data_IF_233154552933
#
_entry.id   IF_233154552933
#
_cell.length_a   1.000
_cell.length_b   1.000
_cell.length_c   1.000
_cell.angle_alpha   90.00
_cell.angle_beta   90.00
_cell.angle_gamma   90.00
#
_symmetry.space_group_name_H-M   'P 1'
#
loop_
_entity.id
_entity.type
_entity.pdbx_description
1 polymer ?
#
# COMPACT_ATOMS: atom_id res chain seq x y z
N UNK A 1 2.89 11.06 41.13
CA UNK A 1 2.54 10.75 40.11
C UNK A 1 1.26 10.66 39.94
N UNK A 2 0.74 10.53 40.81
CA UNK A 2 -1.19 9.89 40.65
C UNK A 2 -1.71 11.09 40.12
N UNK A 3 -1.42 12.44 40.28
CA UNK A 3 -2.24 13.27 39.35
C UNK A 3 -2.35 13.21 37.85
N UNK A 4 -1.39 13.00 37.49
CA UNK A 4 -1.10 12.64 36.24
C UNK A 4 -2.00 11.13 35.57
N UNK A 5 -1.75 9.91 36.30
CA UNK A 5 -2.90 9.07 36.11
C UNK A 5 -4.42 8.78 36.39
N UNK A 6 -4.89 9.88 37.29
CA UNK A 6 -6.06 10.42 37.17
C UNK A 6 -6.98 11.00 35.97
N UNK A 7 -6.06 12.28 35.30
CA UNK A 7 -6.18 12.73 33.95
C UNK A 7 -5.95 11.65 33.00
N UNK A 8 -5.24 10.90 32.99
CA UNK A 8 -5.38 9.94 31.71
C UNK A 8 -6.75 9.20 32.09
N UNK A 9 -6.96 8.21 32.72
CA UNK A 9 -7.66 7.49 33.23
C UNK A 9 -9.37 8.02 32.61
N UNK A 10 -9.19 9.64 33.31
CA UNK A 10 -10.49 10.12 33.14
C UNK A 10 -10.65 10.72 31.47
N UNK A 11 -9.44 10.99 30.63
CA UNK A 11 -9.49 11.17 29.17
C UNK A 11 -9.99 9.81 28.54
N UNK A 12 -9.15 8.77 28.62
CA UNK A 12 -9.68 7.27 28.47
C UNK A 12 -10.96 7.29 28.46
N UNK A 13 -11.50 7.61 29.92
CA UNK A 13 -12.54 6.57 29.81
C UNK A 13 -13.93 7.37 29.24
N UNK A 14 -13.39 8.63 29.47
CA UNK A 14 -14.80 9.50 28.83
C UNK A 14 -15.10 9.28 27.11
N UNK A 15 -13.66 8.99 26.87
CA UNK A 15 -13.70 9.14 25.13
C UNK A 15 -14.51 7.47 24.24
N UNK A 16 -13.46 6.59 25.10
CA UNK A 16 -14.02 4.95 25.13
C UNK A 16 -15.33 4.23 25.47
N UNK A 17 -15.94 5.13 26.68
CA UNK A 17 -17.08 4.59 27.24
C UNK A 17 -18.69 5.40 26.39
N UNK A 18 -17.89 6.46 25.29
CA UNK A 18 -18.77 7.62 24.29
C UNK A 18 -19.82 6.07 23.38
N UNK A 19 -20.86 5.93 23.33
CA UNK A 19 -21.26 5.03 21.90
C UNK A 19 -20.85 5.23 20.10
N UNK A 20 -20.59 6.37 20.48
CA UNK A 20 -19.78 7.01 19.02
C UNK A 20 -18.61 6.31 19.39
N UNK A 21 -17.57 6.19 19.63
CA UNK A 21 -16.10 5.46 19.98
C UNK A 21 -16.57 3.90 18.99
N UNK A 22 -17.58 3.49 19.55
CA UNK A 22 -17.53 1.84 19.53
C UNK A 22 -18.61 1.67 17.69
N UNK A 23 -19.19 3.03 17.87
CA UNK A 23 -19.51 3.31 16.15
C UNK A 23 -19.18 3.06 15.43
N UNK A 24 -17.81 4.47 15.33
CA UNK A 24 -16.99 4.92 14.02
C UNK A 24 -15.50 4.04 14.62
N UNK A 25 -15.24 3.24 15.43
CA UNK A 25 -14.66 2.24 15.85
C UNK A 25 -14.57 0.91 14.83
N UNK A 26 -15.77 0.39 14.63
CA UNK A 26 -16.52 -0.69 13.93
C UNK A 26 -16.97 -0.26 12.65
N UNK A 27 -16.93 1.02 12.40
CA UNK A 27 -17.58 1.64 10.65
C UNK A 27 -16.77 0.95 9.69
N UNK A 28 -15.18 1.84 10.01
CA UNK A 28 -14.77 1.98 8.96
C UNK A 28 -14.16 0.96 8.49
N UNK A 29 -13.62 -0.26 9.34
CA UNK A 29 -13.28 -1.72 8.99
C UNK A 29 -14.49 -2.51 8.13
N UNK A 30 -15.28 -2.29 8.62
CA UNK A 30 -16.87 -3.17 7.95
C UNK A 30 -16.90 -2.08 6.29
N UNK A 31 -16.87 -0.69 6.38
CA UNK A 31 -17.18 0.23 5.55
C UNK A 31 -15.87 -0.34 3.98
N UNK A 32 -14.60 -0.68 4.74
CA UNK A 32 -13.23 -1.35 3.96
C UNK A 32 -13.85 -2.44 3.66
N UNK A 33 -14.16 -3.44 4.02
CA UNK A 33 -14.72 -4.91 3.95
C UNK A 33 -15.75 -4.64 2.79
N UNK A 34 -16.30 -3.95 2.91
CA UNK A 34 -17.91 -3.98 2.46
C UNK A 34 -17.56 -2.93 1.02
N UNK A 35 -16.64 -2.46 0.86
CA UNK A 35 -16.13 -1.43 -0.72
C UNK A 35 -15.53 -3.11 -1.29
N UNK A 36 -14.20 -3.24 -0.46
CA UNK A 36 -13.79 -4.34 -1.30
C UNK A 36 -14.40 -5.67 -1.66
N UNK A 37 -15.56 -5.90 -0.71
CA UNK A 37 -16.37 -6.95 -1.61
C UNK A 37 -17.26 -6.26 -2.70
N UNK A 38 -17.14 -4.66 -3.12
CA UNK A 38 -18.32 -4.06 -3.78
C UNK A 38 -17.05 -4.09 -5.07
N UNK A 39 -16.16 -3.57 -5.00
CA UNK A 39 -15.51 -3.53 -6.03
C UNK A 39 -14.65 -5.27 -6.02
N UNK A 40 -14.63 -6.26 -5.57
CA UNK A 40 -14.17 -7.34 -5.97
C UNK A 40 -15.46 -8.45 -6.61
N UNK A 41 -16.74 -7.34 -6.41
CA UNK A 41 -18.02 -7.98 -7.95
C UNK A 41 -18.09 -7.57 -9.02
N UNK A 42 -18.00 -6.05 -8.68
CA UNK A 42 -17.53 -5.01 -9.81
C UNK A 42 -16.25 -5.31 -10.67
N UNK A 43 -15.47 -5.37 -10.50
CA UNK A 43 -14.73 -5.85 -10.90
C UNK A 43 -14.27 -7.26 -11.92
N UNK A 44 -15.11 -8.51 -10.85
CA UNK A 44 -15.26 -9.47 -11.94
C UNK A 44 -16.60 -9.62 -12.98
N UNK A 45 -17.39 -8.56 -12.70
CA UNK A 45 -19.01 -8.20 -13.70
C UNK A 45 -18.33 -7.97 -15.31
N UNK A 46 -17.15 -7.70 -15.67
CA UNK A 46 -16.78 -6.91 -16.92
C UNK A 46 -16.87 -8.37 -17.96
N UNK A 47 -17.54 -8.57 -18.79
CA UNK A 47 -16.88 -9.57 -19.91
C UNK A 47 -16.13 -8.85 -20.47
N UNK A 48 -15.54 -9.60 -21.50
CA UNK A 48 -14.21 -8.77 -22.65
C UNK A 48 -14.60 -7.37 -22.61
N UNK A 49 -13.78 -6.27 -23.10
CA UNK A 49 -14.33 -5.24 -23.67
C UNK A 49 -14.52 -5.56 -25.42
N UNK A 50 -15.31 -5.78 -25.60
CA UNK A 50 -15.95 -5.18 -26.87
C UNK A 50 -15.70 -4.21 -27.82
N UNK A 51 -14.49 -4.60 -28.96
CA UNK A 51 -14.53 -3.33 -30.02
C UNK A 51 -14.84 -3.60 -31.13
N UNK A 52 -15.56 -2.87 -31.92
CA UNK A 52 -16.07 -3.09 -33.16
C UNK A 52 -14.99 -2.20 -34.15
N UNK A 53 -14.67 -2.96 -35.16
CA UNK A 53 -13.35 -2.66 -36.42
C UNK A 53 -14.12 -2.21 -37.39
N UNK A 54 -13.61 -0.75 -38.00
CA UNK A 54 -14.36 -0.11 -38.67
C UNK A 54 -13.24 -0.17 -39.69
N UNK A 55 -12.48 -1.09 -40.71
CA UNK A 55 -11.14 -0.97 -41.76
C UNK A 55 -11.65 -0.51 -43.07
N UNK A 56 -11.13 0.55 -43.26
CA UNK A 56 -11.20 1.01 -44.76
C UNK A 56 -9.99 0.77 -45.34
N UNK A 57 -8.51 0.15 -44.51
CA UNK A 57 -7.06 -0.40 -45.32
C UNK A 57 -7.41 -0.88 -46.04
N UNK A 58 -6.45 -1.36 -47.10
CA UNK A 58 -6.26 -2.78 -47.48
C UNK A 58 -5.63 -3.73 -46.64
N UNK A 59 -5.19 -3.31 -45.24
CA UNK A 59 -4.36 -4.59 -44.72
C UNK A 59 -5.30 -5.28 -43.87
N UNK A 60 -6.56 -5.09 -44.46
CA UNK A 60 -7.11 -6.29 -43.81
C UNK A 60 -7.11 -6.77 -42.21
N UNK A 61 -6.86 -5.25 -41.44
CA UNK A 61 -6.37 -5.93 -40.02
C UNK A 61 -6.80 -5.93 -38.78
N UNK A 62 -8.03 -6.25 -39.25
CA UNK A 62 -8.83 -7.24 -38.35
C UNK A 62 -8.69 -8.61 -38.57
N UNK A 63 -8.12 -9.29 -39.75
CA UNK A 63 -7.86 -10.46 -39.86
C UNK A 63 -6.95 -10.81 -38.71
N UNK A 64 -5.38 -9.61 -38.40
CA UNK A 64 -4.51 -10.12 -37.85
C UNK A 64 -4.52 -9.03 -36.24
N UNK A 65 -5.93 -9.27 -35.82
CA UNK A 65 -6.36 -8.51 -34.64
C UNK A 65 -6.69 -9.49 -33.61
N UNK A 66 -5.78 -10.25 -32.80
CA UNK A 66 -5.76 -11.58 -31.66
C UNK A 66 -6.65 -10.77 -30.59
N UNK A 67 -7.84 -11.31 -30.37
CA UNK A 67 -8.49 -11.36 -29.35
C UNK A 67 -8.34 -11.59 -27.87
N UNK A 68 -8.57 -11.08 -26.39
CA UNK A 68 -7.86 -11.67 -25.59
C UNK A 68 -8.87 -11.93 -24.29
N UNK A 69 -8.63 -12.42 -22.98
CA UNK A 69 -9.36 -11.76 -21.75
C UNK A 69 -9.37 -10.94 -21.87
N UNK A 70 -8.84 -9.58 -22.09
CA UNK A 70 -9.62 -8.37 -21.81
C UNK A 70 -10.37 -7.50 -23.06
N UNK A 71 -9.92 -7.87 -24.13
CA UNK A 71 -10.61 -7.16 -25.28
C UNK A 71 -10.61 -8.57 -26.36
N UNK A 72 -12.43 -8.49 -27.27
CA UNK A 72 -12.32 -8.73 -28.19
C UNK A 72 -12.67 -7.95 -29.60
N UNK A 73 -12.27 -8.05 -30.33
CA UNK A 73 -12.51 -7.28 -31.85
C UNK A 73 -13.49 -8.26 -32.59
N UNK A 74 -14.58 -6.94 -33.04
CA UNK A 74 -15.83 -7.98 -33.51
C UNK A 74 -15.57 -7.06 -35.37
N UNK A 75 -16.43 -7.34 -36.61
CA UNK A 75 -16.25 -6.70 -37.58
C UNK A 75 -17.72 -5.25 -37.37
N UNK A 76 -17.36 -3.87 -37.22
CA UNK A 76 -18.33 -3.14 -37.15
C UNK A 76 -19.42 -2.73 -38.31
N UNK A 77 -20.69 -2.69 -38.06
CA UNK A 77 -21.86 -2.78 -38.90
C UNK A 77 -22.05 -1.44 -39.23
N UNK A 78 -21.75 -1.46 -40.89
CA UNK A 78 -21.95 -0.28 -42.00
C UNK A 78 -21.20 -0.16 -42.76
N UNK A 79 -20.83 0.56 -43.89
CA UNK A 79 -20.47 0.24 -45.23
C UNK A 79 -20.22 1.90 -45.24
N UNK A 80 -19.88 2.55 -44.37
CA UNK A 80 -19.22 4.20 -44.02
C UNK A 80 -19.15 4.46 -42.75
N UNK A 81 -17.95 5.63 -42.74
CA UNK A 81 -17.93 5.99 -41.30
C UNK A 81 -19.31 6.34 -40.49
N UNK A 82 -19.39 6.97 -40.99
CA UNK A 82 -20.98 7.75 -40.68
C UNK A 82 -22.13 6.76 -39.98
N UNK A 83 -22.37 5.42 -41.38
CA UNK A 83 -22.67 4.45 -41.25
C UNK A 83 -22.66 3.72 -39.91
N UNK A 84 -21.12 3.81 -39.53
CA UNK A 84 -21.16 2.34 -38.62
C UNK A 84 -20.67 3.52 -36.93
N UNK A 85 -20.40 4.61 -36.84
CA UNK A 85 -21.07 5.32 -35.88
C UNK A 85 -22.24 5.47 -35.88
N UNK A 86 -22.98 5.45 -36.62
CA UNK A 86 -24.59 5.45 -36.26
C UNK A 86 -25.57 4.23 -35.82
N UNK A 87 -24.25 3.27 -36.45
CA UNK A 87 -24.67 1.76 -36.28
C UNK A 87 -24.26 1.42 -34.48
N UNK A 88 -22.93 1.90 -33.69
CA UNK A 88 -22.63 1.98 -33.08
C UNK A 88 -23.32 2.69 -31.61
N UNK A 89 -23.81 3.68 -32.50
CA UNK A 89 -24.33 4.03 -31.28
C UNK A 89 -25.97 3.65 -31.03
N UNK A 90 -26.67 2.89 -32.06
CA UNK A 90 -28.05 2.47 -31.93
C UNK A 90 -27.81 1.02 -31.59
N UNK A 91 -26.91 0.09 -31.24
CA UNK A 91 -26.32 -0.91 -31.46
C UNK A 91 -26.56 -1.37 -29.86
N UNK A 92 -28.03 -2.12 -30.21
CA UNK A 92 -28.33 -3.52 -28.85
C UNK A 92 -27.41 -4.20 -28.50
N UNK A 93 -26.28 -5.04 -29.35
CA UNK A 93 -24.98 -5.12 -28.54
C UNK A 93 -23.97 -4.61 -28.26
N UNK A 94 -23.75 -4.36 -27.35
CA UNK A 94 -22.93 -3.36 -26.18
C UNK A 94 -21.67 -3.70 -26.25
N UNK A 95 -21.46 -2.94 -27.42
CA UNK A 95 -20.03 -2.47 -27.94
C UNK A 95 -19.60 -1.42 -27.19
N UNK A 96 -18.12 -1.50 -26.83
CA UNK A 96 -17.72 -0.94 -26.05
C UNK A 96 -16.75 0.61 -26.52
N UNK A 97 -16.49 -0.11 -27.79
CA UNK A 97 -15.78 1.15 -28.45
C UNK A 97 -15.49 1.29 -29.90
N UNK A 98 -15.38 1.91 -31.33
CA UNK A 98 -15.38 1.63 -32.49
C UNK A 98 -13.82 2.37 -32.81
N UNK A 99 -13.28 0.88 -33.32
CA UNK A 99 -11.74 1.17 -33.84
C UNK A 99 -12.16 1.49 -35.40
N UNK A 100 -11.67 2.74 -35.81
CA UNK A 100 -11.68 3.03 -37.21
C UNK A 100 -10.18 3.10 -37.41
N UNK A 101 -9.87 2.57 -39.04
CA UNK A 101 -8.68 2.68 -39.61
C UNK A 101 -9.11 3.25 -40.76
N UNK A 102 -8.62 4.70 -41.61
CA UNK A 102 -8.89 4.96 -42.30
C UNK A 102 -7.56 4.31 -43.61
N UNK A 103 -8.26 4.61 -44.69
CA UNK A 103 -7.95 3.83 -46.40
C UNK A 103 -6.61 4.30 -46.53
N UNK A 104 -6.12 5.40 -45.99
CA UNK A 104 -4.64 6.27 -45.93
C UNK A 104 -3.66 5.37 -44.94
N UNK A 105 -3.99 4.38 -43.63
CA UNK A 105 -3.33 3.56 -43.31
C UNK A 105 -2.81 2.77 -43.88
N UNK A 106 -1.43 3.36 -43.78
CA UNK A 106 -0.49 2.05 -44.83
C UNK A 106 0.49 1.48 -43.84
N UNK A 107 1.24 0.36 -44.28
CA UNK A 107 2.44 -0.27 -43.31
C UNK A 107 3.19 0.55 -42.76
N UNK A 108 3.54 1.54 -43.61
CA UNK A 108 4.72 2.60 -42.96
C UNK A 108 4.83 4.03 -42.27
N UNK A 109 2.95 3.94 -42.63
CA UNK A 109 2.21 5.45 -42.39
C UNK A 109 0.97 4.74 -41.42
N UNK A 110 1.35 4.96 -40.24
CA UNK A 110 0.37 4.29 -38.97
C UNK A 110 -0.43 5.95 -38.32
N UNK A 111 -0.55 7.01 -39.18
CA UNK A 111 -1.34 8.03 -38.77
C UNK A 111 -2.55 7.76 -39.11
N UNK A 112 -3.50 8.40 -38.07
CA UNK A 112 -5.22 8.72 -38.09
C UNK A 112 -5.64 7.55 -37.44
N UNK A 113 -5.42 6.38 -37.03
CA UNK A 113 -6.37 5.57 -36.70
C UNK A 113 -6.68 6.44 -35.04
N UNK A 114 -7.99 5.83 -35.27
CA UNK A 114 -8.92 6.62 -34.11
C UNK A 114 -9.54 5.15 -33.56
N UNK A 115 -9.92 5.51 -32.18
CA UNK A 115 -10.64 4.91 -30.85
C UNK A 115 -11.76 5.18 -30.78
N UNK A 116 -12.76 5.20 -31.11
CA UNK A 116 -13.94 6.23 -30.62
C UNK A 116 -15.19 5.44 -29.54
N UNK A 117 -15.74 6.44 -28.42
CA UNK A 117 -16.04 5.40 -27.70
C UNK A 117 -17.62 6.20 -27.61
N UNK A 118 -18.59 6.12 -27.06
CA UNK A 118 -19.73 6.75 -26.50
C UNK A 118 -19.87 6.87 -24.80
N UNK A 119 -18.56 8.14 -25.12
CA UNK A 119 -18.03 8.94 -23.99
C UNK A 119 -16.78 9.07 -23.93
N UNK A 120 -16.22 8.62 -22.39
CA UNK A 120 -14.70 8.44 -22.41
C UNK A 120 -14.14 7.45 -22.36
N UNK A 121 -13.43 7.08 -23.42
CA UNK A 121 -13.13 5.75 -23.32
C UNK A 121 -11.85 5.29 -22.01
N UNK A 122 -11.50 4.62 -21.32
CA UNK A 122 -11.10 4.15 -20.42
C UNK A 122 -9.07 3.91 -21.06
N UNK A 123 -8.79 4.83 -19.82
CA UNK A 123 -7.11 4.27 -20.48
C UNK A 123 -6.23 3.39 -20.79
N UNK A 124 -6.85 1.80 -19.80
CA UNK A 124 -6.38 0.73 -19.87
C UNK A 124 -7.22 -0.03 -21.82
N UNK A 125 -8.44 0.29 -21.86
CA UNK A 125 -8.68 0.05 -23.05
C UNK A 125 -8.12 0.39 -24.18
N UNK A 126 -7.65 1.97 -24.15
CA UNK A 126 -6.93 2.54 -25.02
C UNK A 126 -5.28 2.45 -25.11
N UNK A 127 -4.85 1.74 -24.12
CA UNK A 127 -3.55 1.02 -23.94
C UNK A 127 -3.76 -0.60 -24.26
N UNK A 128 -4.53 -1.32 -24.15
CA UNK A 128 -5.23 -2.77 -24.68
C UNK A 128 -5.16 -2.60 -25.98
N UNK A 129 -6.27 -1.97 -27.16
CA UNK A 129 -6.18 -1.51 -28.54
C UNK A 129 -4.81 -1.04 -29.30
N UNK A 130 -4.32 0.06 -28.32
CA UNK A 130 -3.27 0.30 -29.08
C UNK A 130 -2.22 -1.20 -29.25
N UNK A 131 -1.98 -1.94 -28.15
CA UNK A 131 -0.95 -2.73 -28.21
C UNK A 131 -1.31 -3.61 -29.31
N UNK A 132 -2.85 -4.10 -29.13
CA UNK A 132 -2.93 -4.97 -30.19
C UNK A 132 -3.07 -4.80 -31.66
N UNK A 133 -3.22 -3.43 -32.06
CA UNK A 133 -2.94 -2.90 -33.10
C UNK A 133 -1.52 -2.67 -33.61
N UNK A 134 -0.53 -2.53 -32.36
CA UNK A 134 0.97 -2.31 -32.89
C UNK A 134 1.59 -3.80 -33.02
N UNK A 135 0.87 -4.37 -32.41
CA UNK A 135 1.15 -6.13 -32.53
C UNK A 135 1.05 -6.65 -34.01
N UNK A 136 -0.43 -6.25 -34.92
CA UNK A 136 -0.86 -6.53 -35.30
C UNK A 136 -0.21 -6.36 -36.70
N UNK A 137 -0.06 -4.76 -36.77
CA UNK A 137 0.66 -4.30 -37.76
C UNK A 137 2.03 -4.73 -37.96
N UNK A 138 2.89 -4.57 -36.55
CA UNK A 138 3.79 -5.03 -36.60
C UNK A 138 4.29 -6.45 -37.37
N UNK A 139 3.12 -7.59 -37.17
CA UNK A 139 3.30 -8.75 -37.83
C UNK A 139 3.58 -8.48 -38.78
N UNK A 140 2.00 -7.99 -40.10
CA UNK A 140 2.53 -6.94 -40.90
C UNK A 140 3.31 -6.88 -41.93
N UNK A 141 4.12 -5.80 -41.07
CA UNK A 141 5.75 -5.42 -40.95
C UNK A 141 6.74 -6.89 -41.32
N UNK A 142 6.31 -7.40 -40.13
CA UNK A 142 7.55 -8.54 -40.42
C UNK A 142 7.08 -9.29 -41.31
N UNK A 143 6.28 -10.25 -41.95
CA UNK A 143 6.00 -10.62 -42.93
C UNK A 143 6.29 -10.12 -44.25
N UNK A 144 5.88 -8.89 -44.59
CA UNK A 144 6.46 -8.17 -45.83
C UNK A 144 7.79 -8.13 -45.99
N UNK A 145 8.75 -8.41 -44.64
CA UNK A 145 10.09 -8.08 -44.67
C UNK A 145 11.04 -9.36 -44.90
N UNK A 146 10.03 -10.64 -44.85
CA UNK A 146 10.42 -12.16 -44.87
C UNK A 146 11.18 -12.49 -43.28
N UNK A 147 10.80 -11.50 -42.11
CA UNK A 147 10.93 -11.76 -40.93
C UNK A 147 10.34 -12.77 -40.35
N UNK A 148 10.49 -14.01 -40.14
CA UNK A 148 9.13 -14.33 -39.36
C UNK A 148 9.28 -14.25 -37.93
N UNK A 149 7.97 -13.97 -37.32
CA UNK A 149 7.94 -14.16 -35.69
C UNK A 149 8.79 -14.73 -35.09
N UNK A 150 8.81 -16.36 -35.57
CA UNK A 150 9.57 -16.78 -34.49
C UNK A 150 11.23 -16.22 -34.42
N UNK A 151 11.83 -15.68 -35.56
CA UNK A 151 13.00 -15.53 -35.37
C UNK A 151 13.26 -14.19 -34.53
N UNK A 152 12.54 -13.11 -34.56
CA UNK A 152 12.75 -12.22 -33.72
C UNK A 152 12.36 -12.46 -32.22
N UNK A 153 11.33 -13.68 -31.86
CA UNK A 153 11.11 -13.90 -30.51
C UNK A 153 11.81 -14.71 -30.10
N UNK A 154 12.60 -15.60 -31.06
CA UNK A 154 14.32 -16.50 -31.22
C UNK A 154 15.39 -15.58 -30.49
N UNK A 155 14.91 -13.96 -30.76
CA UNK A 155 16.05 -12.44 -30.78
C UNK A 155 15.60 -12.21 -29.77
N UNK A 156 14.67 -12.17 -29.20
CA UNK A 156 14.73 -11.24 -28.12
C UNK A 156 13.87 -12.17 -26.85
N UNK A 157 15.64 -11.98 -25.87
CA UNK A 157 15.51 -12.69 -24.79
C UNK A 157 14.75 -12.33 -23.65
N UNK A 158 13.42 -12.86 -23.59
CA UNK A 158 12.21 -12.40 -22.40
C UNK A 158 12.89 -12.55 -21.12
N UNK A 159 13.58 -12.08 -20.50
CA UNK A 159 14.54 -12.36 -19.27
C UNK A 159 13.21 -11.81 -18.39
N UNK A 160 12.67 -12.68 -17.79
CA UNK A 160 11.80 -11.68 -16.07
C UNK A 160 12.97 -11.83 -14.81
N UNK A 161 13.01 -10.62 -14.81
CA UNK A 161 14.13 -10.42 -13.85
C UNK A 161 13.65 -10.98 -12.01
N UNK A 162 13.53 -11.96 -11.49
CA UNK A 162 13.38 -11.76 -9.97
C UNK A 162 14.13 -11.34 -9.15
N UNK A 163 13.77 -10.16 -8.35
CA UNK A 163 14.62 -9.38 -7.20
C UNK A 163 14.47 -10.62 -6.06
N UNK A 164 15.84 -10.51 -5.73
CA UNK A 164 16.38 -11.54 -4.32
C UNK A 164 17.21 -10.52 -3.26
N UNK A 165 16.31 -10.43 -2.20
CA UNK A 165 17.21 -9.57 -0.92
C UNK A 165 18.39 -10.88 -0.49
N UNK A 166 19.37 -10.49 -0.99
CA UNK A 166 20.70 -11.40 -0.34
C UNK A 166 20.89 -11.09 1.19
N UNK A 167 20.14 -9.97 1.78
CA UNK A 167 20.87 -9.80 3.27
C UNK A 167 19.64 -10.12 4.15
N UNK A 168 18.62 -11.30 3.69
CA UNK A 168 17.73 -11.77 4.53
C UNK A 168 18.41 -13.35 4.59
N UNK A 169 18.52 -13.84 5.40
CA UNK A 169 19.06 -15.47 5.60
C UNK A 169 17.94 -16.57 4.76
N UNK A 170 18.08 -16.99 3.95
CA UNK A 170 17.18 -17.45 3.39
C UNK A 170 16.24 -17.12 1.68
N UNK A 171 17.47 -16.09 0.90
CA UNK A 171 16.47 -15.76 0.11
C UNK A 171 15.50 -16.04 -0.19
N UNK A 172 14.68 -14.68 0.45
CA UNK A 172 12.91 -14.67 0.61
C UNK A 172 13.15 -14.02 -0.63
N UNK A 173 11.70 -14.20 -1.33
CA UNK A 173 10.97 -13.58 -2.52
C UNK A 173 10.25 -12.43 -2.07
N UNK A 174 10.84 -11.42 -1.65
CA UNK A 174 9.83 -9.98 -1.84
C UNK A 174 9.36 -9.44 -2.57
N UNK A 175 7.89 -10.06 -3.22
CA UNK A 175 7.19 -8.97 -3.64
C UNK A 175 7.22 -7.65 -3.76
N UNK A 176 8.19 -7.16 -4.44
CA UNK A 176 8.13 -5.52 -4.37
C UNK A 176 6.95 -4.81 -4.56
N UNK A 177 6.26 -5.03 -5.10
CA UNK A 177 4.77 -4.09 -5.45
C UNK A 177 3.74 -4.73 -4.15
N UNK A 178 3.42 -5.64 -3.81
CA UNK A 178 3.16 -5.77 -2.78
C UNK A 178 3.45 -4.98 -1.46
N UNK A 179 4.87 -5.34 -0.99
CA UNK A 179 5.93 -4.10 0.21
C UNK A 179 5.71 -3.16 0.13
N UNK A 180 5.86 -2.69 -1.31
CA UNK A 180 5.35 -0.88 -1.66
C UNK A 180 4.38 -0.84 -1.11
N UNK A 181 2.78 -1.19 -1.54
CA UNK A 181 1.37 -1.12 -1.19
C UNK A 181 1.04 -0.90 0.13
N UNK A 182 1.82 -1.60 0.96
CA UNK A 182 1.77 -2.11 2.10
C UNK A 182 2.28 -0.74 3.39
N UNK A 183 3.61 -0.79 2.44
CA UNK A 183 4.20 0.64 3.22
C UNK A 183 3.41 1.63 2.94
N UNK A 184 2.81 1.94 1.74
CA UNK A 184 2.07 3.25 1.55
C UNK A 184 0.96 3.30 2.42
N UNK A 185 -0.25 2.42 2.43
CA UNK A 185 -1.35 2.17 3.41
C UNK A 185 -0.92 2.20 4.88
N UNK A 186 -0.06 1.95 5.39
CA UNK A 186 0.60 1.98 6.74
C UNK A 186 1.18 3.56 6.92
N UNK A 187 1.55 4.06 6.28
CA UNK A 187 1.84 5.49 6.08
C UNK A 187 0.93 6.44 6.01
N UNK A 188 -0.41 6.17 4.58
CA UNK A 188 -1.07 6.72 4.76
C UNK A 188 -2.38 6.92 5.95
N UNK A 189 -2.43 6.12 6.76
CA UNK A 189 -3.06 5.25 7.99
C UNK A 189 -2.33 6.10 9.26
N UNK A 190 -0.81 5.83 9.11
CA UNK A 190 -0.11 6.90 10.29
C UNK A 190 -0.58 8.58 10.25
N UNK A 191 -0.42 9.29 9.23
CA UNK A 191 -0.48 10.26 8.71
C UNK A 191 -2.39 10.59 9.24
N UNK A 192 -2.94 9.73 8.57
CA UNK A 192 -4.90 10.09 9.10
C UNK A 192 -5.12 10.31 10.82
N UNK A 193 -4.79 8.97 11.12
CA UNK A 193 -4.27 9.43 13.06
C UNK A 193 -3.83 10.23 13.39
N UNK A 194 -2.59 10.53 13.27
CA UNK A 194 -1.96 11.49 13.91
C UNK A 194 -2.45 12.61 13.75
N UNK A 195 -3.28 12.90 12.39
CA UNK A 195 -3.48 14.56 12.40
C UNK A 195 -5.09 14.19 13.34
N UNK A 196 -6.18 13.43 12.44
CA UNK A 196 -7.16 13.20 13.18
C UNK A 196 -7.38 13.11 14.90
N UNK A 197 -6.56 13.03 15.40
CA UNK A 197 -6.58 12.53 16.76
C UNK A 197 -5.28 13.85 17.68
N UNK A 198 -4.60 14.22 17.18
CA UNK A 198 -4.33 16.06 17.11
C UNK A 198 -5.57 17.02 17.50
N UNK A 199 -6.27 17.30 16.27
CA UNK A 199 -6.97 17.89 16.49
C UNK A 199 -8.49 18.17 17.50
N UNK A 200 -8.51 16.43 17.91
CA UNK A 200 -8.79 15.95 19.17
C UNK A 200 -8.47 16.84 20.13
N UNK A 201 -7.17 16.32 20.54
CA UNK A 201 -6.54 17.24 21.13
C UNK A 201 -6.39 18.77 21.52
N UNK A 202 -6.02 19.59 20.44
CA UNK A 202 -6.23 20.83 20.59
C UNK A 202 -7.49 21.18 20.68
N UNK A 203 -8.96 21.03 20.32
CA UNK A 203 -10.14 21.16 20.63
C UNK A 203 -10.38 20.30 21.95
N UNK A 204 -9.75 19.77 22.85
CA UNK A 204 -10.36 19.29 23.97
C UNK A 204 -9.49 20.13 24.74
N UNK A 205 -7.90 20.87 24.40
CA UNK A 205 -7.56 22.03 25.47
C UNK A 205 -8.38 23.20 25.18
N UNK A 206 -8.29 23.69 24.31
CA UNK A 206 -8.79 24.99 24.34
C UNK A 206 -10.73 24.88 24.44
N UNK A 207 -11.31 23.90 24.72
CA UNK A 207 -12.69 23.71 25.22
C UNK A 207 -12.23 24.22 26.80
N UNK A 208 -11.24 22.96 27.22
CA UNK A 208 -11.11 23.08 28.97
C UNK A 208 -10.58 25.09 28.98
N UNK A 209 -9.83 25.37 28.30
CA UNK A 209 -9.95 26.81 28.42
C UNK A 209 -10.85 27.77 28.51
N UNK A 210 -11.61 27.71 27.47
CA UNK A 210 -12.78 28.42 27.61
C UNK A 210 -13.99 28.00 28.65
N UNK A 211 -13.68 26.73 29.13
CA UNK A 211 -14.53 26.76 30.28
C UNK A 211 -14.06 26.60 31.74
N UNK A 212 -15.10 26.98 32.71
CA UNK A 212 -14.79 26.89 34.38
C UNK A 212 -13.69 25.62 34.55
N UNK A 213 -13.74 24.70 34.09
CA UNK A 213 -13.05 24.00 34.30
C UNK A 213 -11.28 24.32 34.80
N UNK A 214 -11.18 25.04 33.75
CA UNK A 214 -9.84 25.85 33.81
C UNK A 214 -8.98 26.75 35.37
N UNK A 215 -10.22 27.03 35.68
CA UNK A 215 -9.83 27.59 37.42
C UNK A 215 -9.55 26.72 38.63
N UNK A 216 -11.10 25.66 38.21
CA UNK A 216 -10.10 24.60 39.31
C UNK A 216 -9.37 23.67 38.88
N UNK A 217 -8.60 23.83 37.65
CA UNK A 217 -7.74 22.78 37.67
C UNK A 217 -6.31 23.21 37.46
N UNK A 218 -6.28 24.72 37.07
CA UNK A 218 -4.90 25.01 37.26
C UNK A 218 -4.18 25.70 39.14
N UNK A 219 -5.19 25.70 39.82
CA UNK A 219 -5.52 25.62 41.25
C UNK A 219 -4.48 24.05 41.46
N UNK A 220 -4.90 22.99 41.03
CA UNK A 220 -4.69 21.17 41.63
C UNK A 220 -3.45 20.74 40.71
N UNK A 221 -3.64 21.15 39.81
CA UNK A 221 -2.19 20.12 38.94
C UNK A 221 -1.81 21.05 37.97
N UNK A 222 -0.48 20.66 37.83
CA UNK A 222 0.65 21.45 37.08
C UNK A 222 0.68 21.13 35.47
N UNK A 223 0.32 22.83 34.90
CA UNK A 223 0.62 22.73 33.32
C UNK A 223 1.20 21.00 32.48
N UNK A 224 2.06 21.16 32.76
CA UNK A 224 2.82 19.69 32.18
C UNK A 224 2.10 18.52 32.51
N UNK A 225 1.45 18.44 34.01
CA UNK A 225 0.77 16.57 33.87
C UNK A 225 -0.22 16.88 33.20
N UNK A 226 -0.98 17.61 33.33
CA UNK A 226 -2.27 18.34 32.49
C UNK A 226 -2.17 18.02 31.09
N UNK A 227 -1.18 18.19 30.32
CA UNK A 227 -1.11 17.80 28.94
C UNK A 227 -0.70 16.94 28.78
N UNK A 228 0.01 16.38 29.87
CA UNK A 228 0.74 14.55 29.32
C UNK A 228 -0.29 13.99 29.84
N UNK A 229 -0.75 14.01 30.79
CA UNK A 229 -2.10 13.32 30.84
C UNK A 229 -2.96 13.40 29.79
N UNK A 230 -3.55 14.71 29.08
CA UNK A 230 -4.11 14.29 28.07
C UNK A 230 -3.96 13.84 26.91
N UNK A 231 -2.66 14.30 27.01
CA UNK A 231 -1.99 13.01 25.44
C UNK A 231 -2.24 12.02 25.35
N UNK A 232 -1.02 11.33 26.78
CA UNK A 232 -1.40 10.16 27.09
C UNK A 232 -3.26 9.61 27.14
N UNK A 233 -3.67 9.78 27.69
CA UNK A 233 -4.90 9.76 27.54
C UNK A 233 -5.94 9.05 26.46
N UNK A 234 -5.48 10.17 25.66
CA UNK A 234 -6.09 9.84 24.16
C UNK A 234 -5.16 9.02 23.57
N UNK A 235 -3.97 8.98 23.67
CA UNK A 235 -2.98 7.64 23.01
C UNK A 235 -3.62 6.54 23.33
N UNK A 236 -4.29 6.24 24.78
CA UNK A 236 -4.73 4.93 25.06
C UNK A 236 -6.04 4.55 24.83
N UNK A 237 -6.90 5.60 23.51
CA UNK A 237 -7.90 5.94 22.96
C UNK A 237 -7.73 4.86 21.74
N UNK A 238 -6.55 5.57 20.95
CA UNK A 238 -5.97 5.46 19.92
C UNK A 238 -5.50 4.05 19.71
N UNK A 239 -4.99 3.55 20.84
CA UNK A 239 -4.51 1.99 21.34
C UNK A 239 -5.60 0.76 21.07
N UNK A 240 -6.18 0.94 21.91
CA UNK A 240 -7.40 0.59 21.74
C UNK A 240 -8.45 0.57 20.47
N UNK A 241 -8.43 1.78 20.06
CA UNK A 241 -9.12 1.15 18.46
C UNK A 241 -8.38 0.13 17.53
N UNK A 242 -6.92 0.55 17.65
CA UNK A 242 -5.97 -0.77 16.77
C UNK A 242 -6.09 -2.02 17.19
N UNK A 243 -6.25 -2.24 18.45
CA UNK A 243 -6.74 -3.60 19.25
C UNK A 243 -7.93 -3.89 18.74
N UNK A 244 -9.15 -3.35 18.68
CA UNK A 244 -10.44 -3.72 18.09
C UNK A 244 -10.32 -3.93 16.62
N UNK A 245 -9.25 -3.00 15.82
CA UNK A 245 -9.39 -3.61 14.14
C UNK A 245 -8.64 -4.89 14.31
N UNK A 246 -7.43 -5.32 15.22
CA UNK A 246 -6.52 -6.14 14.75
C UNK A 246 -7.81 -7.33 15.07
N UNK A 247 -8.66 -7.58 16.32
CA UNK A 247 -9.44 -8.35 16.65
C UNK A 247 -10.41 -8.12 15.59
N UNK A 248 -10.82 -7.78 14.93
CA UNK A 248 -11.99 -7.58 13.53
C UNK A 248 -11.51 -8.06 12.69
N UNK A 249 -10.08 -7.70 12.29
CA UNK A 249 -9.27 -8.19 11.03
C UNK A 249 -9.33 -9.45 11.17
N UNK A 250 -8.38 -10.59 12.12
CA UNK A 250 -8.72 -11.51 12.67
C UNK A 250 -10.04 -12.49 12.49
N UNK A 251 -10.59 -11.93 12.59
CA UNK A 251 -12.08 -12.29 13.12
C UNK A 251 -12.54 -12.28 11.50
N UNK A 252 -12.33 -11.53 10.75
CA UNK A 252 -13.36 -10.79 9.44
C UNK A 252 -12.36 -12.03 8.24
N UNK A 253 -10.81 -12.14 8.20
CA UNK A 253 -10.44 -13.01 7.80
C UNK A 253 -10.56 -14.20 8.16
N UNK A 254 -10.70 -15.24 9.47
CA UNK A 254 -10.84 -16.30 9.65
C UNK A 254 -12.59 -16.65 9.26
N UNK A 255 -13.84 -16.13 9.45
CA UNK A 255 -15.29 -16.47 9.41
C UNK A 255 -15.35 -15.81 7.99
N UNK A 256 -15.13 -14.77 7.47
CA UNK A 256 -16.04 -13.98 6.41
C UNK A 256 -15.39 -14.67 5.20
N UNK A 257 -13.54 -14.72 4.83
CA UNK A 257 -12.94 -15.34 3.99
C UNK A 257 -13.54 -16.96 3.35
N UNK A 258 -13.74 -17.77 4.58
CA UNK A 258 -14.06 -19.36 3.88
C UNK A 258 -15.64 -19.05 3.69
N UNK A 259 -16.00 -18.43 4.62
CA UNK A 259 -17.98 -18.50 4.29
C UNK A 259 -17.87 -17.90 2.63
N UNK A 260 -17.43 -16.49 2.12
CA UNK A 260 -17.66 -16.02 0.92
C UNK A 260 -16.74 -16.85 -0.26
N UNK A 261 -15.89 -17.74 0.09
CA UNK A 261 -15.22 -19.33 -0.69
C UNK A 261 -16.07 -20.11 -0.77
N UNK A 262 -17.07 -20.55 0.02
CA UNK A 262 -17.53 -21.28 0.36
C UNK A 262 -18.41 -21.68 -0.96
N UNK A 263 -18.98 -20.82 -1.60
CA UNK A 263 -19.78 -21.02 -3.33
C UNK A 263 -18.66 -20.60 -3.94
N UNK A 264 -17.57 -20.68 -4.14
CA UNK A 264 -16.63 -20.63 -5.45
C UNK A 264 -15.60 -21.76 -4.50
N UNK A 265 -15.97 -23.09 -5.05
CA UNK A 265 -14.51 -23.99 -4.28
C UNK A 265 -13.09 -23.45 -5.41
N UNK A 266 -12.12 -23.55 -4.38
CA UNK A 266 -10.81 -23.37 -4.34
C UNK A 266 -10.96 -24.26 -6.14
N UNK A 267 -10.08 -23.75 -7.38
CA UNK A 267 -9.34 -24.24 -8.48
C UNK A 267 -8.31 -24.64 -7.59
N UNK A 268 -8.24 -25.05 -7.03
CA UNK A 268 -7.29 -26.26 -6.28
C UNK A 268 -7.27 -27.50 -6.21
N UNK A 269 -7.38 -28.35 -7.05
CA UNK A 269 -7.25 -29.56 -7.25
C UNK A 269 -7.94 -30.08 -8.45
N UNK A 270 -6.75 -30.49 -9.32
CA UNK A 270 -6.39 -31.28 -11.09
C UNK A 270 -5.84 -30.49 -11.92
N UNK A 271 -4.60 -31.19 -11.57
CA UNK A 271 -3.90 -31.42 -13.20
C UNK A 271 -2.85 -32.15 -12.47
N UNK A 272 -3.11 -33.27 -11.88
CA UNK A 272 -2.55 -34.80 -12.38
C UNK A 272 -2.85 -35.11 -13.06
N UNK A 273 -2.04 -35.22 -14.69
CA UNK A 273 -2.72 -36.31 -15.39
C UNK A 273 -2.81 -37.44 -15.29
N UNK A 274 -4.14 -38.09 -15.65
CA UNK A 274 -4.19 -39.71 -16.16
C UNK A 274 -3.45 -39.94 -17.03
N UNK A 275 -2.58 -41.07 -17.29
CA UNK A 275 -1.85 -41.91 -18.45
C UNK A 275 -0.36 -41.70 -18.21
N UNK A 276 0.44 -42.32 -17.48
CA UNK A 276 1.55 -42.84 -18.53
C UNK A 276 1.50 -44.33 -17.41
N UNK A 277 1.59 -45.04 -18.55
CA UNK A 277 1.66 -46.66 -18.64
C UNK A 277 2.53 -47.13 -17.67
N UNK A 278 2.71 -48.07 -16.52
CA UNK A 278 3.06 -48.84 -16.34
C UNK A 278 3.91 -49.42 -16.62
N UNK A 279 5.14 -49.56 -16.71
CA UNK A 279 6.24 -50.60 -17.79
C UNK A 279 7.00 -50.90 -16.77
N UNK A 280 6.97 -51.69 -15.52
CA UNK A 280 7.26 -53.29 -15.69
C UNK A 280 8.91 -53.44 -15.54
N UNK A 281 9.70 -53.52 -14.47
CA UNK A 281 10.58 -54.24 -14.36
C UNK A 281 10.61 -55.05 -15.32
N UNK A 282 11.71 -55.42 -16.00
CA UNK A 282 11.82 -56.69 -16.92
C UNK A 282 14.14 -57.00 -16.16
N UNK A 283 13.58 -57.83 -15.60
CA UNK A 283 14.93 -58.53 -15.34
C UNK A 283 16.53 -59.28 -16.33
N UNK A 284 17.13 -58.63 -16.19
CA UNK A 284 18.63 -58.82 -17.07
C UNK A 284 18.87 -60.62 -16.62
N UNK A 285 19.66 -61.64 -17.09
CA UNK A 285 20.20 -62.67 -16.69
C UNK A 285 21.40 -62.17 -16.71
N UNK A 286 22.42 -63.25 -16.60
CA UNK A 286 23.80 -63.16 -15.88
C UNK A 286 24.79 -63.70 -17.35
N UNK A 287 26.12 -63.40 -17.53
CA UNK A 287 27.08 -64.15 -18.12
C UNK A 287 27.84 -62.74 -18.93
N UNK A 288 29.26 -62.71 -18.94
CA UNK A 288 30.36 -63.49 -18.41
C UNK A 288 31.76 -62.75 -19.09
N UNK A 289 32.29 -62.56 -18.07
CA UNK A 289 33.97 -62.70 -18.40
C UNK A 289 34.49 -61.42 -19.64
N UNK A 290 35.38 -60.33 -18.89
CA UNK A 290 36.87 -60.00 -19.35
C UNK A 290 37.38 -58.79 -19.30
N UNK A 291 38.18 -58.56 -18.30
CA UNK A 291 39.38 -58.32 -18.03
C UNK A 291 39.72 -56.71 -18.97
N UNK A 292 40.25 -55.58 -18.32
CA UNK A 292 41.31 -54.87 -16.85
C UNK A 292 41.84 -53.67 -17.30
N UNK A 293 42.85 -52.79 -16.44
CA UNK A 293 42.53 -52.13 -15.40
C UNK A 293 42.90 -50.72 -15.84
N UNK A 294 42.45 -49.91 -14.69
CA UNK A 294 42.87 -48.25 -14.81
C UNK A 294 42.50 -48.03 -13.47
N UNK A 295 43.01 -48.09 -12.02
CA UNK A 295 42.30 -47.77 -10.70
C UNK A 295 42.92 -46.21 -10.57
N UNK A 296 42.20 -45.50 -9.85
CA UNK A 296 42.63 -44.84 -8.63
C UNK A 296 41.53 -44.55 -7.90
N UNK A 297 41.66 -45.57 -6.98
CA UNK A 297 40.16 -45.99 -6.13
C UNK A 297 40.86 -44.81 -4.57
N UNK A 298 40.12 -43.34 -3.95
CA UNK A 298 40.36 -43.36 -2.64
C UNK A 298 38.94 -42.98 -2.03
N UNK A 299 37.96 -44.06 -1.77
CA UNK A 299 36.97 -44.22 -0.44
C UNK A 299 37.47 -44.75 0.39
N UNK A 300 37.49 -44.34 1.80
CA UNK A 300 35.99 -45.17 2.42
C UNK A 300 35.20 -44.04 3.06
N UNK A 301 34.18 -44.12 3.23
CA UNK A 301 33.29 -44.83 3.67
C UNK A 301 32.61 -44.12 4.91
N UNK A 302 31.30 -43.79 5.27
CA UNK A 302 30.22 -43.85 6.06
C UNK A 302 30.70 -42.86 6.92
N UNK A 303 29.31 -41.78 6.88
CA UNK A 303 28.37 -41.44 7.54
C UNK A 303 27.41 -41.11 7.53
N UNK A 304 26.37 -42.17 7.55
CA UNK A 304 25.15 -41.95 7.80
C UNK A 304 24.64 -41.02 8.49
N UNK A 305 23.37 -40.52 8.00
CA UNK A 305 22.37 -39.35 9.24
C UNK A 305 23.21 -37.61 9.39
N UNK A 306 22.75 -36.82 7.86
CA UNK A 306 22.38 -35.63 8.50
C UNK A 306 21.43 -34.90 7.42
N UNK A 307 20.25 -35.06 7.71
CA UNK A 307 19.26 -33.60 7.28
C UNK A 307 18.61 -33.66 5.83
N UNK A 308 17.62 -33.98 5.81
CA UNK A 308 16.81 -33.47 4.78
C UNK A 308 16.54 -31.64 5.22
N UNK A 309 17.53 -31.14 3.90
CA UNK A 309 17.54 -29.83 4.16
C UNK A 309 16.23 -29.45 3.03
N UNK A 310 15.12 -28.84 3.90
CA UNK A 310 14.56 -28.12 2.21
C UNK A 310 14.43 -27.49 1.45
N UNK A 311 15.19 -28.27 0.02
CA UNK A 311 15.02 -27.56 -0.94
C UNK A 311 13.44 -26.91 -1.52
N UNK A 312 13.03 -25.75 -1.40
CA UNK A 312 11.67 -25.05 -1.55
C UNK A 312 12.26 -24.71 -2.86
N UNK A 313 11.37 -25.44 -4.04
CA UNK A 313 10.93 -25.66 -4.99
C UNK A 313 11.33 -23.83 -5.45
N UNK A 314 11.98 -23.52 -6.55
CA UNK A 314 11.88 -22.10 -6.99
C UNK A 314 11.14 -22.04 -8.55
N UNK A 315 9.66 -22.37 -7.52
CA UNK A 315 8.66 -22.62 -8.47
C UNK A 315 8.40 -20.59 -9.18
N UNK A 316 8.03 -20.71 -10.72
CA UNK A 316 7.95 -18.90 -10.77
C UNK A 316 6.11 -18.38 -10.75
N UNK A 317 5.77 -17.10 -10.44
CA UNK A 317 4.85 -16.96 -9.87
C UNK A 317 3.75 -17.14 -11.15
N UNK A 318 2.58 -18.28 -11.00
CA UNK A 318 1.58 -18.71 -12.02
C UNK A 318 0.90 -17.66 -11.93
N UNK A 319 0.65 -16.47 -13.73
CA UNK A 319 -0.04 -15.39 -13.68
C UNK A 319 -1.58 -16.17 -13.40
N UNK A 320 -2.66 -15.10 -12.48
CA UNK A 320 -3.84 -16.05 -12.03
C UNK A 320 -3.75 -16.39 -11.06
N UNK A 321 -2.71 -16.61 -9.75
CA UNK A 321 -2.91 -17.07 -8.54
C UNK A 321 -3.51 -16.64 -7.92
N UNK A 322 -4.41 -16.59 -6.83
CA UNK A 322 -5.36 -15.76 -6.11
C UNK A 322 -4.23 -15.00 -5.22
N UNK A 323 -4.74 -13.73 -4.87
CA UNK A 323 -3.72 -12.99 -3.98
C UNK A 323 -3.45 -13.51 -2.79
N UNK A 324 -2.71 -14.11 -2.57
CA UNK A 324 -2.85 -14.66 -0.88
C UNK A 324 -2.07 -14.17 -0.05
N UNK A 325 -2.65 -13.24 0.97
CA UNK A 325 -2.35 -12.37 2.01
C UNK A 325 -1.39 -13.10 2.68
N UNK A 326 -1.79 -14.15 2.98
CA UNK A 326 -0.47 -15.31 4.39
C UNK A 326 0.75 -15.61 3.77
N UNK A 327 0.86 -16.13 2.10
CA UNK A 327 2.08 -16.03 1.84
C UNK A 327 2.92 -14.97 1.67
N UNK A 328 1.90 -13.36 1.52
CA UNK A 328 3.28 -12.17 1.56
C UNK A 328 3.80 -11.89 2.92
N UNK A 329 2.86 -12.21 3.74
CA UNK A 329 3.51 -11.86 5.45
C UNK A 329 4.03 -13.34 5.68
N UNK A 330 4.25 -14.05 5.24
CA UNK A 330 5.10 -15.53 5.44
C UNK A 330 6.61 -14.57 4.85
N UNK A 331 6.56 -13.97 3.71
CA UNK A 331 7.89 -13.36 3.06
C UNK A 331 8.40 -11.94 3.99
N UNK A 332 7.75 -11.74 4.56
CA UNK A 332 8.22 -10.00 5.51
C UNK A 332 8.42 -10.13 7.14
N UNK A 333 9.99 -9.41 7.09
CA UNK A 333 9.93 -9.21 9.19
C UNK A 333 8.58 -8.88 9.72
N UNK A 334 7.44 -9.54 9.58
CA UNK A 334 6.30 -9.33 10.36
C UNK A 334 6.65 -8.41 11.81
N UNK A 335 7.88 -9.06 12.68
CA UNK A 335 7.79 -8.38 13.99
C UNK A 335 8.62 -7.03 14.06
N UNK A 336 9.35 -6.77 13.07
CA UNK A 336 10.29 -5.33 13.34
C UNK A 336 9.34 -4.47 12.47
N UNK A 337 8.28 -4.87 11.62
CA UNK A 337 7.41 -3.98 10.88
C UNK A 337 6.86 -3.86 11.84
N UNK A 338 5.53 -4.90 12.70
CA UNK A 338 4.77 -4.48 13.76
C UNK A 338 4.79 -3.73 15.02
N UNK A 339 6.15 -3.71 15.05
CA UNK A 339 6.74 -3.04 16.22
C UNK A 339 7.27 -1.75 15.96
N UNK A 340 7.97 -1.74 14.98
CA UNK A 340 8.49 -0.39 14.54
C UNK A 340 7.15 0.51 14.14
N UNK A 341 6.12 0.26 13.53
CA UNK A 341 4.72 0.53 13.06
C UNK A 341 4.41 1.33 14.36
N UNK A 342 4.15 0.48 15.34
CA UNK A 342 3.25 0.83 16.54
C UNK A 342 4.37 1.96 17.40
N UNK A 343 5.56 1.58 17.21
CA UNK A 343 6.22 2.54 18.22
C UNK A 343 6.24 3.79 17.41
N UNK A 344 7.06 3.75 16.32
CA UNK A 344 6.96 5.29 15.36
C UNK A 344 5.57 5.85 15.12
N UNK A 345 4.69 4.76 14.78
CA UNK A 345 3.44 5.56 14.98
C UNK A 345 2.71 6.16 16.54
N UNK A 346 2.86 5.71 17.80
CA UNK A 346 2.58 6.43 19.31
C UNK A 346 3.48 6.93 19.19
N UNK A 347 4.41 7.20 18.86
CA UNK A 347 6.10 8.38 19.14
C UNK A 347 5.63 9.99 18.44
N UNK A 348 4.96 9.22 17.55
CA UNK A 348 4.65 10.17 16.15
C UNK A 348 3.13 11.05 16.73
N UNK A 349 2.72 10.41 17.26
CA UNK A 349 1.24 10.98 17.73
C UNK A 349 1.33 11.56 19.06
N UNK A 350 2.25 11.36 19.83
CA UNK A 350 2.65 11.97 21.10
C UNK A 350 3.11 13.05 21.11
N UNK A 351 4.13 12.77 20.21
CA UNK A 351 5.20 14.69 19.34
C UNK A 351 3.72 15.65 18.89
N UNK A 352 2.82 15.10 17.78
CA UNK A 352 2.23 16.00 16.93
C UNK A 352 1.12 16.23 18.05
N UNK A 353 0.20 15.61 18.74
CA UNK A 353 -0.86 15.76 19.75
C UNK A 353 -0.17 16.71 20.41
N UNK A 354 1.10 16.92 21.20
CA UNK A 354 1.80 17.81 22.23
C UNK A 354 1.42 19.40 21.12
N UNK A 355 2.13 19.46 19.97
CA UNK A 355 2.40 19.93 18.99
C UNK A 355 0.80 20.90 18.88
N UNK A 356 -0.38 20.25 18.72
CA UNK A 356 -1.65 20.31 18.63
C UNK A 356 -2.35 20.68 19.88
N UNK A 357 -1.91 19.99 21.09
CA UNK A 357 -2.17 20.88 22.42
C UNK A 357 -1.25 22.46 22.79
N UNK A 358 -0.60 22.26 21.89
CA UNK A 358 -0.46 23.92 22.27
C UNK A 358 -0.66 25.08 21.03
N UNK A 359 -1.12 24.55 20.39
CA UNK A 359 -2.17 25.14 19.13
C UNK A 359 -3.37 25.43 20.14
N UNK A 360 -4.02 24.05 20.97
CA UNK A 360 -5.18 24.73 21.65
C UNK A 360 -5.00 25.39 22.83
N UNK A 361 -4.11 25.29 23.51
CA UNK A 361 -3.65 26.28 24.64
C UNK A 361 -4.05 28.09 24.16
N UNK A 362 -3.19 28.07 22.93
CA UNK A 362 -2.81 29.44 22.65
C UNK A 362 -4.42 30.03 22.06
N UNK A 363 -5.09 29.63 21.29
CA UNK A 363 -6.30 29.86 20.67
C UNK A 363 -8.02 29.62 21.54
N UNK A 364 -8.31 31.19 21.50
CA UNK A 364 -9.66 31.15 22.68
C UNK A 364 -10.53 30.43 21.80
N UNK A 365 -10.59 30.82 20.18
CA UNK A 365 -11.78 30.37 19.28
C UNK A 365 -11.17 29.11 18.30
N UNK A 366 -11.84 28.26 17.69
CA UNK A 366 -11.73 26.89 17.08
C UNK A 366 -11.52 27.57 15.64
N UNK A 367 -12.03 28.68 15.30
CA UNK A 367 -11.59 29.02 13.61
C UNK A 367 -10.50 29.69 13.57
N UNK A 368 -9.84 30.42 14.41
CA UNK A 368 -8.74 30.90 14.67
C UNK A 368 -7.61 29.81 14.55
N UNK A 369 -7.89 28.58 15.25
CA UNK A 369 -6.92 27.46 15.65
C UNK A 369 -6.14 26.97 14.02
N UNK A 370 -7.50 26.97 13.10
CA UNK A 370 -7.09 26.57 12.04
C UNK A 370 -6.34 27.04 11.49
N UNK A 371 -5.51 28.55 11.49
CA UNK A 371 -4.52 28.67 10.52
C UNK A 371 -3.21 28.27 11.26
N UNK A 372 -3.19 27.84 12.64
CA UNK A 372 -2.04 27.90 13.33
C UNK A 372 -1.60 25.96 13.27
N UNK A 373 -3.02 25.04 12.18
CA UNK A 373 -2.52 23.85 12.47
C UNK A 373 -1.32 23.45 11.17
N UNK A 374 -1.37 24.59 10.25
CA UNK A 374 -0.70 24.54 8.72
C UNK A 374 0.63 24.22 9.12
N UNK A 375 1.10 25.00 9.94
CA UNK A 375 2.43 24.76 10.31
C UNK A 375 3.16 23.39 10.91
N UNK A 376 2.17 22.82 11.73
CA UNK A 376 1.91 21.71 12.49
C UNK A 376 1.97 20.40 11.21
N UNK A 377 0.96 20.35 10.18
CA UNK A 377 0.43 19.46 9.37
C UNK A 377 1.56 19.82 7.63
N UNK A 378 2.35 20.98 7.98
CA UNK A 378 2.88 20.63 6.61
C UNK A 378 4.35 19.56 6.85
N UNK A 379 4.78 19.67 7.76
CA UNK A 379 6.24 18.58 8.18
C UNK A 379 5.67 17.35 7.99
N UNK A 380 4.18 16.61 8.42
CA UNK A 380 3.91 15.55 8.33
C UNK A 380 3.22 15.40 6.81
N UNK A 381 2.86 16.14 6.51
CA UNK A 381 2.53 15.91 4.22
C UNK A 381 3.70 15.74 3.81
N UNK A 382 4.52 16.69 4.51
CA UNK A 382 5.91 17.15 3.60
C UNK A 382 6.54 15.77 3.66
N UNK A 383 6.39 15.11 4.80
CA UNK A 383 7.30 13.46 5.06
C UNK A 383 6.88 12.25 4.46
N UNK A 384 5.41 12.77 4.28
CA UNK A 384 4.55 11.74 3.30
C UNK A 384 5.10 11.54 1.91
N UNK A 385 4.69 12.97 1.16
CA UNK A 385 4.59 12.93 0.01
C UNK A 385 6.34 12.63 -0.38
N UNK A 386 7.63 13.21 0.34
CA UNK A 386 9.04 13.46 -0.25
C UNK A 386 9.56 11.58 0.27
N UNK A 387 8.88 11.21 1.20
CA UNK A 387 9.19 9.59 1.43
C UNK A 387 8.61 8.35 0.12
N UNK A 388 7.53 9.15 -0.01
CA UNK A 388 7.22 8.28 -1.33
C UNK A 388 7.95 8.22 -2.51
N UNK A 389 8.11 9.63 -2.97
CA UNK A 389 9.30 9.77 -4.07
C UNK A 389 10.70 9.03 -3.62
N UNK A 390 11.49 9.12 -2.15
CA UNK A 390 12.51 8.64 -2.06
C UNK A 390 12.89 7.13 -1.70
N UNK A 391 11.90 6.72 -1.14
CA UNK A 391 12.07 5.39 -0.59
C UNK A 391 11.21 4.22 -1.31
N UNK A 392 10.02 4.43 -2.21
CA UNK A 392 9.46 3.60 -3.04
C UNK A 392 10.02 3.83 -4.31
N UNK A 393 10.23 4.79 -5.13
CA UNK A 393 10.35 4.92 -6.16
C UNK A 393 11.99 5.45 -6.58
N UNK A 394 12.91 5.45 -5.50
CA UNK A 394 14.29 6.11 -5.20
C UNK A 394 15.07 4.81 -4.59
N UNK A 395 16.17 4.81 -3.79
CA UNK A 395 16.89 4.02 -2.86
C UNK A 395 15.88 4.26 -1.16
N UNK A 396 15.62 3.19 -0.58
CA UNK A 396 15.47 3.41 0.64
C UNK A 396 16.53 3.16 1.67
N UNK A 397 17.55 3.07 1.35
CA UNK A 397 18.74 3.44 2.38
C UNK A 397 19.72 4.43 2.07
N UNK A 398 18.76 5.21 0.90
CA UNK A 398 19.87 6.17 0.39
C UNK A 398 20.24 7.65 1.83
N UNK A 399 21.04 8.46 1.33
CA UNK A 399 21.27 9.38 2.50
C UNK A 399 19.65 10.27 3.17
N UNK A 400 19.10 10.87 1.65
CA UNK A 400 17.67 11.65 2.04
C UNK A 400 16.59 10.70 2.93
N UNK A 401 16.57 9.42 2.43
CA UNK A 401 15.72 8.46 3.17
C UNK A 401 16.21 8.50 4.89
N UNK A 402 17.88 8.26 4.77
CA UNK A 402 18.51 8.14 6.15
C UNK A 402 17.65 9.38 7.04
N UNK A 403 17.98 10.74 6.38
CA UNK A 403 17.85 12.07 7.66
C UNK A 403 16.13 12.49 7.73
N UNK A 404 15.20 12.03 6.62
CA UNK A 404 13.95 11.84 6.74
C UNK A 404 13.36 10.99 8.12
N UNK A 405 14.13 10.01 8.29
CA UNK A 405 13.57 8.92 8.82
C UNK A 405 14.50 9.42 10.62
N UNK A 406 15.72 10.19 10.84
CA UNK A 406 15.71 10.68 12.03
C UNK A 406 15.54 11.63 12.81
N UNK A 407 14.87 12.74 11.81
CA UNK A 407 14.56 13.81 11.98
C UNK A 407 12.76 13.44 12.81
N UNK A 408 12.57 14.11 14.57
CA UNK A 408 11.45 13.65 15.06
C UNK A 408 9.65 13.74 14.26
N UNK A 409 9.66 15.05 13.92
CA UNK A 409 8.73 15.80 12.94
C UNK A 409 8.22 14.52 11.41
N UNK A 410 9.60 14.30 11.35
CA UNK A 410 9.07 13.52 10.10
C UNK A 410 9.34 11.72 9.65
N UNK A 411 10.45 11.34 10.79
CA UNK A 411 10.71 10.13 11.43
C UNK A 411 9.22 9.13 11.14
N UNK A 412 7.78 9.60 12.09
CA UNK A 412 7.10 8.38 12.50
C UNK A 412 6.33 8.23 10.86
N UNK A 413 6.83 8.56 9.75
CA UNK A 413 5.91 8.07 8.46
C UNK A 413 7.17 7.77 7.89
N UNK A 414 8.60 8.44 7.58
CA UNK A 414 9.66 7.62 6.88
C UNK A 414 9.85 6.80 7.59
N UNK A 415 10.69 6.37 8.56
CA UNK A 415 10.70 5.25 9.22
C UNK A 415 9.93 4.06 8.59
N UNK A 416 8.78 4.66 9.18
CA UNK A 416 7.25 3.46 8.75
C UNK A 416 7.57 2.83 7.54
N UNK A 417 7.71 3.36 6.62
CA UNK A 417 7.86 3.64 4.69
C UNK A 417 9.39 2.48 4.82
N UNK A 418 10.36 3.16 5.33
CA UNK A 418 11.62 2.03 5.12
C UNK A 418 11.52 0.88 5.93
N UNK A 419 10.76 0.45 7.03
CA UNK A 419 11.03 -0.53 7.44
C UNK A 419 10.41 -2.07 7.20
N UNK A 420 9.84 -1.79 6.28
CA UNK A 420 9.76 -2.89 5.11
C UNK A 420 10.80 -3.43 4.36
N UNK A 421 12.02 -2.34 3.82
CA UNK A 421 12.92 -3.00 3.42
C UNK A 421 14.31 -3.07 3.99
N UNK A 422 13.72 -3.40 5.45
CA UNK A 422 15.17 -3.65 6.16
C UNK A 422 16.42 -2.79 6.35
N UNK A 423 15.87 -2.00 7.71
CA UNK A 423 16.63 -0.84 8.48
C UNK A 423 17.41 -1.26 8.90
N UNK A 424 18.85 -1.13 9.06
CA UNK A 424 19.39 -1.17 10.48
C UNK A 424 18.87 -1.22 11.60
N UNK A 425 19.03 -1.76 12.53
CA UNK A 425 18.21 -1.64 14.18
C UNK A 425 18.49 -0.73 15.00
N UNK A 426 20.10 -0.08 14.64
CA UNK A 426 20.79 1.06 15.30
C UNK A 426 20.15 2.09 15.08
N UNK A 427 19.49 2.70 13.25
CA UNK A 427 18.94 4.08 12.94
C UNK A 427 17.34 3.92 13.66
N UNK A 428 16.61 2.47 13.80
CA UNK A 428 15.57 2.76 14.51
C UNK A 428 15.54 3.24 15.75
N UNK A 429 16.57 2.89 16.69
CA UNK A 429 16.79 3.19 17.80
C UNK A 429 17.50 4.47 18.05
N UNK A 430 18.30 5.04 17.25
CA UNK A 430 18.48 6.06 17.20
C UNK A 430 17.48 7.25 16.87
N UNK A 431 16.83 6.75 16.09
CA UNK A 431 15.60 7.82 15.13
C UNK A 431 13.98 7.48 16.54
N UNK A 432 14.05 6.29 17.26
CA UNK A 432 13.25 6.38 18.44
C UNK A 432 13.72 6.78 19.57
N UNK A 433 15.11 7.37 20.24
CA UNK A 433 15.57 7.99 20.75
C UNK A 433 15.35 9.39 20.49
N UNK A 434 15.75 9.71 19.31
CA UNK A 434 15.38 11.63 19.07
C UNK A 434 13.74 11.82 18.84
N UNK A 435 12.81 10.73 18.26
CA UNK A 435 11.26 10.97 18.68
C UNK A 435 11.00 10.79 19.88
N UNK A 436 11.32 10.30 20.82
CA UNK A 436 11.06 10.41 22.35
C UNK A 436 11.46 12.04 22.99
N UNK A 437 12.67 11.82 22.85
CA UNK A 437 13.53 13.27 23.00
C UNK A 437 12.20 14.42 22.65
N UNK A 438 12.49 14.64 21.05
CA UNK A 438 11.41 15.50 20.57
C UNK A 438 10.18 16.01 21.30
N UNK A 439 9.72 14.39 21.82
CA UNK A 439 8.12 14.44 22.33
C UNK A 439 7.82 15.13 23.81
N UNK A 440 9.13 15.12 24.44
CA UNK A 440 9.30 15.84 25.60
C UNK A 440 9.79 17.31 25.75
N UNK A 441 10.71 17.46 24.46
CA UNK A 441 10.76 18.91 24.83
C UNK A 441 9.31 19.41 23.92
N UNK A 442 8.47 18.84 23.16
CA UNK A 442 7.53 19.79 22.21
C UNK A 442 6.28 20.04 23.75
N UNK A 443 6.72 18.66 24.61
CA UNK A 443 5.51 19.01 25.13
C UNK A 443 5.58 19.59 26.62
N UNK A 444 7.28 20.05 27.18
CA UNK A 444 7.27 21.18 27.73
C UNK A 444 7.17 22.11 27.21
N UNK A 445 7.25 22.45 26.08
CA UNK A 445 7.14 23.56 25.26
C UNK A 445 5.41 23.80 25.12
N UNK A 446 4.58 22.89 25.15
CA UNK A 446 3.37 23.20 25.11
C UNK A 446 2.45 23.44 26.16
N UNK A 447 3.48 23.37 27.58
CA UNK A 447 2.90 23.42 29.10
C UNK A 447 3.53 24.95 29.36
N UNK A 448 4.53 25.27 28.56
CA UNK A 448 4.79 26.75 28.55
C UNK A 448 3.85 27.68 27.85
N UNK A 449 3.46 26.97 26.67
CA UNK A 449 2.43 28.06 26.01
C UNK A 449 1.04 27.99 26.82
N UNK A 450 0.46 26.89 27.12
CA UNK A 450 -0.50 26.43 28.12
C UNK A 450 -0.60 27.88 29.14
N UNK A 451 0.86 27.91 30.15
CA UNK A 451 0.97 28.65 31.19
C UNK A 451 0.59 30.11 30.95
N UNK A 452 0.99 30.55 29.95
CA UNK A 452 0.56 31.97 29.11
C UNK A 452 -0.36 32.21 28.92
N UNK A 453 -0.70 31.37 27.73
CA UNK A 453 -2.18 31.05 27.14
C UNK A 453 -3.49 31.49 27.97
N UNK A 454 -3.30 30.75 29.20
CA UNK A 454 -4.66 30.78 30.40
C UNK A 454 -4.48 32.53 30.77
N UNK A 455 -3.75 33.12 30.59
CA UNK A 455 -3.57 34.89 31.33
C UNK A 455 -3.96 35.55 30.49
N UNK A 456 -4.11 35.22 28.94
CA UNK A 456 -4.20 36.00 27.68
C UNK A 456 -5.41 35.81 27.25
N UNK A 457 -6.34 36.45 27.68
CA UNK A 457 -8.28 36.39 27.13
C UNK A 457 -7.93 37.23 26.18
N UNK A 458 -8.80 36.84 25.20
CA UNK A 458 -9.87 38.02 24.21
C UNK A 458 -8.46 38.88 23.22
N UNK A 459 -7.39 38.15 23.27
CA UNK A 459 -6.22 38.60 22.48
C UNK A 459 -5.95 37.81 21.02
N UNK A 460 -6.19 38.21 20.10
CA UNK A 460 -5.61 37.50 18.49
C UNK A 460 -4.49 37.14 19.04
N UNK A 461 -4.04 35.61 19.09
CA UNK A 461 -2.34 35.20 19.30
C UNK A 461 -2.54 35.46 17.66
N UNK A 462 -0.75 35.95 17.55
CA UNK A 462 0.22 35.55 16.62
C UNK A 462 1.31 35.31 16.29
N UNK A 463 2.05 34.33 15.86
CA UNK A 463 3.02 33.77 15.55
C UNK A 463 4.24 34.14 16.14
N UNK A 464 4.50 35.80 16.43
CA UNK A 464 5.60 36.36 17.05
C UNK A 464 4.81 36.59 18.80
N UNK A 465 4.03 36.06 18.82
CA UNK A 465 3.39 35.84 20.47
C UNK A 465 3.83 34.53 21.08
N UNK A 466 3.80 33.54 20.40
CA UNK A 466 4.02 32.26 20.59
C UNK A 466 5.30 31.91 20.51
N UNK A 467 6.38 32.60 19.58
CA UNK A 467 7.27 32.51 20.04
C UNK A 467 8.09 33.17 21.20
N UNK A 468 7.51 34.34 22.05
CA UNK A 468 8.04 35.15 23.04
C UNK A 468 7.70 33.74 24.21
N UNK A 469 6.22 33.42 24.27
CA UNK A 469 5.87 32.52 25.23
C UNK A 469 6.41 31.34 25.63
N UNK A 470 7.32 30.84 24.41
CA UNK A 470 7.96 29.40 24.96
C UNK A 470 8.73 29.84 26.02
N UNK A 471 9.41 31.27 25.39
CA UNK A 471 10.95 31.63 25.89
C UNK A 471 10.59 32.70 27.42
N UNK A 472 9.27 32.62 27.77
CA UNK A 472 8.53 34.01 28.62
C UNK A 472 9.31 32.80 29.93
N UNK A 473 10.18 33.45 31.26
CA UNK A 473 10.61 33.18 32.11
C UNK A 473 9.85 34.35 33.71
N UNK A 474 8.33 33.33 34.03
CA UNK A 474 7.41 33.62 34.43
C UNK A 474 7.37 33.00 35.92
#
# INVERSE_FOLDING_TARGET
MDKIWLIIQREYLTRVRKKSFLVISLLAPVLLAASSLAIGKLSTGGGPDIVAVYDESQLHLLAQLVSNDDVQFVPALGTSLAASEAAFKKSKTKEDALLYVPAATSIDSTRGIQLLGNGNVPLKRQRDVRAAVSKALGALKMERSGLKQATIDALQAKIELTAIDLTQQGGRRNDVGVTTAMAYVLSILVYFFIFMYGVQVMRGVSEEKSSRIMEVMISSVKPFQLMMGKILGIAGVVLTQFGLWLALSWGLTTVLVPLLLKDKAPVVAAASRPGAPAATAATAPAGGAAAAPGAIDARPSSAAAAANADELPITAPRAGAPFSIWKVLEGLPIGSIIGGFLFFFLGGYLLYSAMFAAIGSAVDDQTDAQQFMFPVTIPLILSYIVSINVIINGDPNGPLAFWLSMIPFTSPIAMVMRLPFGVPLWQVLLSGGLLIVGFVAVTWVAARIYRVGILMYGKKVTYKELGKWMFYKG
#
